data_IF_754500268898
#
_entry.id   IF_754500268898
#
_cell.length_a   1.000
_cell.length_b   1.000
_cell.length_c   1.000
_cell.angle_alpha   90.00
_cell.angle_beta   90.00
_cell.angle_gamma   90.00
#
_symmetry.space_group_name_H-M   'P 1'
#
loop_
_entity.id
_entity.type
_entity.pdbx_description
1 polymer ?
#
# COMPACT_ATOMS: atom_id res chain seq x y z
N UNK A 1 -9.83 34.63 -1.45
CA UNK A 1 -10.10 33.73 -0.82
C UNK A 1 -9.27 32.64 -1.78
N UNK A 2 -8.22 31.78 -1.66
CA UNK A 2 -7.84 30.58 -2.22
C UNK A 2 -8.27 29.68 -1.51
N UNK A 3 -9.17 28.90 -2.15
CA UNK A 3 -9.73 27.83 -1.20
C UNK A 3 -8.99 26.80 -1.45
N UNK A 4 -7.77 26.42 -0.60
CA UNK A 4 -6.82 25.51 -0.19
C UNK A 4 -7.68 24.01 0.17
N UNK A 5 -8.91 23.59 -0.26
CA UNK A 5 -9.49 22.86 -0.11
C UNK A 5 -9.85 21.93 -1.53
N UNK A 6 -9.51 20.55 -1.56
CA UNK A 6 -9.34 19.88 -2.11
C UNK A 6 -11.27 19.89 -2.75
N UNK A 7 -11.97 20.10 -3.97
CA UNK A 7 -12.98 19.92 -4.22
C UNK A 7 -14.03 18.83 -3.97
N UNK A 8 -15.28 18.99 -3.87
CA UNK A 8 -15.90 18.09 -3.04
C UNK A 8 -16.04 16.33 -3.81
N UNK A 9 -16.40 15.31 -3.90
CA UNK A 9 -16.59 14.08 -4.54
C UNK A 9 -18.04 15.17 -5.40
N UNK A 10 -18.09 14.59 -6.94
CA UNK A 10 -18.88 14.60 -8.34
C UNK A 10 -19.27 16.34 -8.39
N UNK A 11 -18.11 17.36 -7.58
CA UNK A 11 -17.74 18.03 -8.48
C UNK A 11 -17.28 18.61 -10.16
N UNK A 12 -18.05 18.84 -10.48
CA UNK A 12 -17.38 19.18 -12.45
C UNK A 12 -16.24 20.24 -11.97
N UNK A 13 -15.55 19.96 -13.06
CA UNK A 13 -14.58 21.61 -13.45
C UNK A 13 -13.68 21.24 -14.65
N UNK A 14 -13.18 21.84 -15.09
CA UNK A 14 -12.32 21.77 -16.45
C UNK A 14 -11.56 21.15 -16.04
N UNK A 15 -10.51 20.30 -16.95
CA UNK A 15 -9.23 19.86 -16.59
C UNK A 15 -8.18 20.56 -16.09
N UNK A 16 -7.97 22.06 -16.62
CA UNK A 16 -7.35 22.51 -15.81
C UNK A 16 -7.55 23.35 -14.37
N UNK A 17 -8.56 22.91 -14.63
CA UNK A 17 -9.20 23.59 -12.85
C UNK A 17 -8.96 22.23 -12.01
N UNK A 18 -9.24 21.12 -12.57
CA UNK A 18 -9.30 20.10 -11.92
C UNK A 18 -7.52 19.44 -11.55
N UNK A 19 -6.88 19.73 -12.18
CA UNK A 19 -5.14 19.57 -12.84
C UNK A 19 -4.72 20.41 -11.74
N UNK A 20 -4.59 21.99 -11.51
CA UNK A 20 -4.27 22.62 -10.11
C UNK A 20 -5.08 22.40 -8.78
N UNK A 21 -6.03 22.03 -9.01
CA UNK A 21 -7.00 21.92 -7.73
C UNK A 21 -6.13 20.37 -7.02
N UNK A 22 -5.76 19.26 -7.63
CA UNK A 22 -5.24 17.68 -7.36
C UNK A 22 -3.85 18.01 -6.97
N UNK A 23 -2.82 19.30 -7.92
CA UNK A 23 -1.27 19.30 -7.27
C UNK A 23 -1.24 20.21 -5.85
N UNK A 24 -2.45 21.12 -5.72
CA UNK A 24 -2.69 21.62 -4.52
C UNK A 24 -2.80 20.73 -3.53
N UNK A 25 -3.93 19.89 -3.43
CA UNK A 25 -4.25 19.38 -2.32
C UNK A 25 -2.89 18.10 -2.30
N UNK A 26 -2.09 17.27 -3.21
CA UNK A 26 -1.15 16.38 -3.00
C UNK A 26 0.03 17.25 -2.23
N UNK A 27 0.26 18.59 -2.74
CA UNK A 27 1.04 18.85 -1.84
C UNK A 27 0.87 19.63 -0.53
N UNK A 28 -0.61 19.82 -0.46
CA UNK A 28 -0.75 19.60 0.97
C UNK A 28 -0.73 18.72 1.91
N UNK A 29 -1.08 17.27 1.11
CA UNK A 29 -0.72 16.43 1.96
C UNK A 29 0.96 15.94 2.18
N UNK A 30 1.71 16.29 1.44
CA UNK A 30 2.79 16.15 1.66
C UNK A 30 3.63 16.96 2.61
N UNK A 31 3.16 18.06 2.39
CA UNK A 31 3.57 18.99 3.60
C UNK A 31 3.56 18.73 4.91
N UNK A 32 2.38 17.64 5.52
CA UNK A 32 2.36 17.11 6.33
C UNK A 32 3.64 15.85 7.15
N UNK A 33 4.13 15.28 6.12
CA UNK A 33 5.43 14.45 6.22
C UNK A 33 6.52 15.38 5.96
N UNK A 34 6.68 15.64 4.71
CA UNK A 34 8.14 16.13 4.19
C UNK A 34 8.32 18.13 4.62
N UNK A 35 9.37 18.28 4.87
CA UNK A 35 10.37 19.61 4.70
C UNK A 35 10.10 20.03 3.04
N UNK A 36 10.06 21.61 3.36
CA UNK A 36 9.69 22.02 1.80
C UNK A 36 11.07 21.72 0.50
N UNK A 37 11.78 21.38 1.15
CA UNK A 37 12.40 20.84 -0.13
C UNK A 37 12.86 19.70 -0.62
N UNK A 38 11.72 18.70 -0.43
CA UNK A 38 11.51 17.43 -0.75
C UNK A 38 10.30 17.59 -1.88
N UNK A 39 9.67 18.49 -1.20
CA UNK A 39 8.28 18.44 -1.85
C UNK A 39 8.18 18.92 -3.38
N UNK A 40 9.11 18.89 -3.96
CA UNK A 40 9.22 19.07 -5.51
C UNK A 40 9.79 17.79 -6.69
N UNK A 41 10.33 16.98 -5.35
CA UNK A 41 10.88 15.39 -6.28
C UNK A 41 9.87 14.49 -5.38
N UNK A 42 8.99 14.53 -4.62
CA UNK A 42 7.92 13.21 -4.13
C UNK A 42 6.82 13.51 -4.45
N UNK A 43 5.77 12.54 -4.89
CA UNK A 43 4.40 12.27 -4.84
C UNK A 43 3.70 11.55 -3.77
N UNK A 44 2.71 11.52 -3.80
CA UNK A 44 1.49 11.10 -2.44
C UNK A 44 2.19 9.08 -2.25
N UNK A 45 2.30 8.67 -3.98
CA UNK A 45 2.86 7.31 -4.11
C UNK A 45 4.10 6.86 -3.44
N UNK A 46 4.95 8.01 -3.42
CA UNK A 46 6.07 7.83 -3.09
C UNK A 46 6.04 7.76 -1.18
N UNK A 47 5.14 8.72 -1.07
CA UNK A 47 4.83 8.62 0.70
C UNK A 47 4.38 7.66 1.22
N UNK A 48 3.52 7.10 0.25
CA UNK A 48 2.55 5.96 0.85
C UNK A 48 3.74 4.33 1.07
N UNK A 49 4.70 4.14 0.15
CA UNK A 49 5.56 3.33 0.00
C UNK A 49 6.20 3.81 1.47
N UNK A 50 6.78 4.95 1.84
CA UNK A 50 7.34 5.20 2.89
C UNK A 50 7.00 4.95 4.30
N UNK A 51 5.35 5.38 4.46
CA UNK A 51 4.66 5.07 4.97
C UNK A 51 4.14 3.43 5.71
N UNK A 52 4.07 2.61 4.56
CA UNK A 52 4.34 1.06 4.82
C UNK A 52 5.13 0.00 5.32
N UNK A 53 6.39 1.04 4.74
CA UNK A 53 7.66 0.39 5.28
C UNK A 53 7.82 0.83 6.68
N UNK A 54 7.42 1.68 7.41
CA UNK A 54 7.31 1.70 8.76
C UNK A 54 6.15 1.34 9.58
N UNK A 55 5.06 1.72 8.77
CA UNK A 55 3.87 0.30 9.59
C UNK A 55 4.14 -1.49 9.30
N UNK A 56 5.06 -1.71 8.56
CA UNK A 56 5.66 -2.94 8.29
C UNK A 56 6.91 -3.34 9.72
N UNK A 57 7.59 -2.14 9.61
CA UNK A 57 8.74 -2.35 11.00
C UNK A 57 8.19 -2.06 12.39
N UNK A 58 7.06 -0.87 12.46
CA UNK A 58 6.43 -1.21 13.40
C UNK A 58 5.01 -2.27 14.01
N UNK A 59 5.19 -3.72 12.99
CA UNK A 59 3.95 -4.58 13.10
C UNK A 59 2.40 -3.71 13.16
N UNK A 60 2.36 -2.84 12.14
CA UNK A 60 1.17 -2.00 12.40
C UNK A 60 0.65 -2.14 11.39
N UNK A 61 0.79 -2.50 9.81
CA UNK A 61 0.75 -2.32 9.00
C UNK A 61 -0.94 -2.90 8.10
N UNK A 62 -1.59 -3.59 9.19
CA UNK A 62 -3.17 -4.02 9.22
C UNK A 62 -3.62 -3.46 10.06
N UNK A 63 -3.42 -2.73 10.53
CA UNK A 63 -4.16 -2.02 12.04
C UNK A 63 -4.53 -0.53 11.25
N UNK A 64 -6.02 0.04 12.23
CA UNK A 64 -6.64 1.64 11.63
C UNK A 64 -6.27 1.84 10.35
N UNK A 65 -5.67 2.85 9.88
CA UNK A 65 -5.99 3.63 9.24
C UNK A 65 -5.50 3.32 7.39
N UNK A 66 -4.24 2.42 7.93
CA UNK A 66 -3.48 2.17 6.74
C UNK A 66 -3.80 1.22 5.80
N UNK A 67 -4.75 -0.14 5.48
CA UNK A 67 -5.24 -0.09 4.78
C UNK A 67 -6.26 0.42 3.47
N UNK A 68 -7.25 1.78 4.60
CA UNK A 68 -7.78 2.61 4.06
C UNK A 68 -7.11 4.37 3.38
N UNK A 69 -6.08 4.09 3.86
CA UNK A 69 -5.35 5.12 2.82
C UNK A 69 -4.81 4.80 1.83
N UNK A 70 -3.82 3.29 2.14
CA UNK A 70 -3.12 2.68 1.01
C UNK A 70 -4.30 2.66 -0.52
N UNK A 71 -5.65 2.18 -0.24
CA UNK A 71 -6.82 2.24 -1.07
C UNK A 71 -6.78 3.78 -1.82
N UNK A 72 -7.55 4.79 -0.93
CA UNK A 72 -7.63 5.83 -1.16
C UNK A 72 -6.17 6.72 -2.11
N UNK A 73 -5.18 6.15 -1.47
CA UNK A 73 -3.77 6.92 -2.37
C UNK A 73 -3.66 6.43 -3.96
N UNK A 74 -4.27 5.20 -3.84
CA UNK A 74 -3.88 4.14 -5.45
C UNK A 74 -5.59 4.53 -5.90
N UNK A 75 -6.37 5.51 -5.51
CA UNK A 75 -7.51 6.04 -6.15
C UNK A 75 -6.85 7.21 -6.75
N UNK A 76 -6.70 8.20 -6.07
CA UNK A 76 -6.61 9.52 -5.86
C UNK A 76 -5.18 9.29 -7.52
N UNK A 77 -4.21 8.50 -7.20
CA UNK A 77 -2.92 8.23 -8.09
C UNK A 77 -3.44 7.96 -9.71
N UNK A 78 -4.08 6.81 -9.55
CA UNK A 78 -5.39 6.23 -10.75
C UNK A 78 -5.81 7.75 -11.63
N UNK A 79 -7.06 8.58 -11.08
CA UNK A 79 -7.34 9.25 -11.42
C UNK A 79 -6.61 10.57 -11.93
N UNK A 80 -5.63 10.95 -10.80
CA UNK A 80 -4.81 11.90 -11.31
C UNK A 80 -3.90 11.43 -12.56
N UNK A 81 -3.30 10.17 -12.35
CA UNK A 81 -3.25 9.89 -14.12
C UNK A 81 -4.22 9.88 -15.00
N UNK A 82 -5.11 9.75 -15.18
CA UNK A 82 -6.38 9.94 -16.29
C UNK A 82 -6.60 10.99 -16.45
N UNK A 83 -6.66 12.12 -15.09
CA UNK A 83 -6.72 13.54 -15.88
C UNK A 83 -5.72 14.11 -16.50
N UNK A 84 -3.63 13.45 -16.22
CA UNK A 84 -3.03 13.88 -17.01
C UNK A 84 -2.82 12.81 -18.37
N UNK A 85 -3.64 12.30 -18.93
CA UNK A 85 -3.72 11.59 -20.12
C UNK A 85 -5.08 11.64 -21.01
N UNK A 86 -6.09 12.31 -20.47
CA UNK A 86 -7.30 12.88 -21.14
C UNK A 86 -7.95 11.79 -21.55
N UNK A 87 -8.87 11.73 -22.72
CA UNK A 87 -9.66 10.93 -23.18
C UNK A 87 -8.44 10.73 -24.81
N UNK A 88 -7.62 11.16 -25.30
CA UNK A 88 -6.92 10.84 -26.22
C UNK A 88 -5.91 9.79 -26.19
N UNK A 89 -5.72 9.37 -25.37
CA UNK A 89 -5.22 7.94 -25.11
C UNK A 89 -3.52 8.23 -25.14
N UNK A 90 -3.28 9.52 -25.47
CA UNK A 90 -1.84 9.97 -25.23
C UNK A 90 -1.67 10.24 -23.91
N UNK A 91 -0.44 9.68 -23.32
CA UNK A 91 0.30 9.82 -22.01
C UNK A 91 0.19 11.61 -21.75
N UNK A 92 0.09 11.91 -20.98
CA UNK A 92 0.22 12.96 -20.23
C UNK A 92 0.41 14.04 -21.06
N UNK A 93 -0.26 14.10 -22.18
CA UNK A 93 -0.12 15.06 -23.07
C UNK A 93 -1.00 16.85 -22.77
N UNK A 94 -1.96 16.60 -22.09
CA UNK A 94 -2.75 17.89 -21.44
C UNK A 94 -1.57 18.53 -20.50
N UNK A 95 -0.71 18.07 -19.45
CA UNK A 95 0.38 18.13 -18.57
C UNK A 95 1.66 19.27 -19.51
N UNK A 96 1.87 18.67 -20.62
CA UNK A 96 2.94 18.98 -21.16
C UNK A 96 2.66 20.14 -22.98
N UNK A 97 1.11 20.70 -23.06
CA UNK A 97 0.76 21.69 -24.03
C UNK A 97 -0.40 22.37 -22.78
N UNK A 98 -0.16 23.25 -22.86
CA UNK A 98 -1.48 24.13 -22.78
C UNK A 98 -2.28 24.79 -23.60
N UNK A 99 -1.69 24.61 -24.84
CA UNK A 99 -2.97 25.13 -25.84
C UNK A 99 -3.80 23.68 -26.15
N UNK A 100 -3.52 22.39 -25.84
CA UNK A 100 -4.33 21.00 -25.76
C UNK A 100 -5.15 21.40 -24.95
N UNK A 101 -4.13 21.39 -23.74
CA UNK A 101 -5.31 21.87 -22.45
C UNK A 101 -6.75 22.69 -22.30
N UNK A 102 -6.32 23.61 -23.24
CA UNK A 102 -7.03 24.81 -23.26
C UNK A 102 -8.45 24.39 -24.05
N UNK A 103 -8.16 23.97 -25.22
CA UNK A 103 -9.44 23.10 -26.32
C UNK A 103 -9.65 22.19 -25.68
N UNK A 104 -9.11 20.97 -24.85
CA UNK A 104 -9.61 19.77 -23.96
C UNK A 104 -10.93 20.62 -23.00
N UNK A 105 -10.50 22.04 -22.37
CA UNK A 105 -11.22 22.78 -21.28
C UNK A 105 -12.47 23.14 -22.44
N UNK A 106 -12.59 23.45 -23.54
CA UNK A 106 -13.65 23.86 -23.69
C UNK A 106 -14.66 23.06 -24.09
N UNK A 107 -14.23 21.59 -24.58
CA UNK A 107 -14.94 20.36 -24.71
C UNK A 107 -15.48 19.28 -23.68
N UNK A 108 -14.33 19.24 -22.51
CA UNK A 108 -14.96 18.16 -21.68
C UNK A 108 -14.49 18.64 -20.41
N UNK A 109 -15.34 17.77 -19.10
CA UNK A 109 -15.49 18.55 -18.45
C UNK A 109 -15.34 17.05 -17.37
N UNK A 110 -14.06 17.58 -15.99
CA UNK A 110 -13.76 16.03 -15.39
C UNK A 110 -14.53 16.52 -14.52
N UNK A 111 -15.30 15.33 -13.73
CA UNK A 111 -15.73 14.75 -13.16
C UNK A 111 -14.68 14.46 -11.81
N UNK A 112 -14.57 14.93 -10.42
CA UNK A 112 -14.00 14.72 -9.18
C UNK A 112 -14.48 13.08 -8.32
N UNK A 113 -14.08 12.75 -8.38
CA UNK A 113 -14.12 11.28 -7.61
C UNK A 113 -13.56 10.79 -6.42
N UNK A 114 -12.57 11.58 -6.28
CA UNK A 114 -11.82 11.36 -4.58
C UNK A 114 -12.74 12.16 -3.67
N UNK A 115 -12.52 11.39 -2.87
CA UNK A 115 -13.18 12.21 -1.58
C UNK A 115 -11.95 12.82 -0.62
N UNK A 116 -11.42 13.86 -0.76
CA UNK A 116 -10.29 14.62 -0.09
C UNK A 116 -10.04 14.49 0.86
N UNK A 117 -11.18 14.84 1.76
CA UNK A 117 -11.14 14.85 3.35
C UNK A 117 -11.35 13.91 3.67
N UNK A 118 -12.08 12.37 3.32
CA UNK A 118 -11.58 11.11 3.64
C UNK A 118 -9.92 10.49 3.53
N UNK A 119 -9.56 11.17 2.43
CA UNK A 119 -8.00 10.94 2.19
C UNK A 119 -7.01 11.43 3.14
N UNK A 120 -7.39 12.67 3.50
CA UNK A 120 -6.61 14.04 4.04
C UNK A 120 -6.95 13.22 5.91
N UNK A 121 -8.08 12.89 6.16
CA UNK A 121 -8.32 12.19 7.69
C UNK A 121 -7.36 10.83 7.71
N UNK A 122 -7.64 9.70 6.92
CA UNK A 122 -7.27 8.89 6.70
C UNK A 122 -5.62 8.51 6.70
N UNK A 123 -5.03 9.61 6.37
CA UNK A 123 -3.43 10.08 6.49
C UNK A 123 -3.05 10.22 7.93
N UNK A 124 -3.53 11.51 8.23
CA UNK A 124 -3.45 11.80 9.36
C UNK A 124 -3.96 11.05 11.15
N UNK A 125 -4.70 9.88 11.00
CA UNK A 125 -4.27 8.85 11.23
C UNK A 125 -3.67 7.72 11.31
N UNK A 126 -3.15 7.57 10.12
CA UNK A 126 -1.92 6.86 10.31
C UNK A 126 -0.66 7.34 10.64
N UNK A 127 -0.40 8.93 10.33
CA UNK A 127 0.74 9.44 11.21
C UNK A 127 0.88 9.54 12.44
N UNK A 128 -0.43 9.73 12.80
CA UNK A 128 -0.74 9.78 14.78
C UNK A 128 -0.48 8.32 14.63
N UNK A 129 -0.87 7.03 14.12
CA UNK A 129 -0.59 6.12 14.48
C UNK A 129 1.06 5.64 14.60
N UNK A 130 1.78 6.27 13.58
CA UNK A 130 3.19 5.69 13.60
C UNK A 130 3.72 6.89 14.60
N UNK A 131 3.17 7.61 14.99
CA UNK A 131 3.44 9.07 16.07
C UNK A 131 3.65 7.88 17.16
N UNK A 132 2.58 7.40 17.85
CA UNK A 132 2.16 6.84 19.02
C UNK A 132 3.40 5.34 18.88
N UNK A 133 3.66 4.71 17.65
CA UNK A 133 4.27 3.57 17.88
C UNK A 133 5.96 3.92 18.08
N UNK A 134 6.32 5.05 17.04
CA UNK A 134 8.08 5.04 17.56
C UNK A 134 8.21 5.90 18.96
N UNK A 135 7.14 6.62 18.98
CA UNK A 135 7.43 7.21 21.14
C UNK A 135 7.28 5.50 21.78
N UNK A 136 6.88 4.49 21.61
CA UNK A 136 6.87 3.27 22.30
C UNK A 136 8.26 1.96 22.00
N UNK A 137 9.17 2.77 20.91
CA UNK A 137 10.37 2.26 20.24
C UNK A 137 11.43 2.99 20.38
N UNK A 138 12.03 2.59 21.55
CA UNK A 138 13.39 3.38 21.43
C UNK A 138 14.46 2.43 20.56
N UNK A 139 14.46 3.08 18.96
CA UNK A 139 14.96 3.00 18.13
C UNK A 139 16.65 2.36 18.29
N UNK A 140 17.01 3.25 19.48
CA UNK A 140 18.78 3.18 19.92
C UNK A 140 19.54 2.07 20.60
N UNK A 141 17.66 1.94 21.65
CA UNK A 141 18.29 0.49 22.78
C UNK A 141 17.48 -0.63 21.81
N UNK A 142 16.85 -0.64 20.84
CA UNK A 142 16.75 -2.24 20.05
C UNK A 142 17.95 -2.25 19.39
N UNK A 143 19.09 -1.42 18.95
CA UNK A 143 20.34 -1.72 18.35
C UNK A 143 21.14 -2.32 19.01
N UNK A 144 20.95 -2.33 20.29
CA UNK A 144 22.33 -2.71 21.41
C UNK A 144 21.83 -3.23 22.62
N UNK A 145 20.63 -4.11 22.63
CA UNK A 145 19.84 -4.32 23.37
C UNK A 145 19.90 -6.20 23.59
N UNK A 146 20.53 -6.83 24.39
CA UNK A 146 20.57 -8.77 24.23
C UNK A 146 19.15 -9.33 24.04
N UNK A 147 18.19 -8.24 24.65
CA UNK A 147 16.93 -9.54 24.69
C UNK A 147 15.90 -8.62 23.29
N UNK A 148 16.78 -8.27 22.02
CA UNK A 148 15.98 -8.25 21.13
C UNK A 148 15.12 -9.60 20.58
N UNK A 149 15.53 -10.58 20.80
CA UNK A 149 14.76 -11.53 20.31
C UNK A 149 13.46 -12.16 20.97
N UNK A 150 13.62 -12.08 21.99
CA UNK A 150 12.31 -12.00 23.07
C UNK A 150 11.21 -11.01 22.55
N UNK A 151 11.31 -9.89 22.50
CA UNK A 151 10.30 -8.83 21.85
C UNK A 151 10.27 -8.65 20.94
N UNK A 152 10.93 -8.96 19.71
CA UNK A 152 10.44 -9.06 18.22
C UNK A 152 9.78 -10.58 17.83
N UNK A 153 9.46 -11.80 18.96
CA UNK A 153 9.01 -12.68 19.02
C UNK A 153 7.28 -12.60 19.21
N UNK A 154 7.36 -11.61 20.57
CA UNK A 154 5.86 -11.06 21.20
C UNK A 154 5.53 -10.06 20.22
N UNK A 155 6.24 -9.10 19.53
CA UNK A 155 5.06 -8.63 18.33
C UNK A 155 5.36 -9.36 17.13
N UNK A 156 5.94 -9.93 16.52
CA UNK A 156 5.62 -11.17 15.30
C UNK A 156 4.43 -12.04 16.02
N UNK A 157 3.32 -11.29 16.15
CA UNK A 157 2.30 -11.99 16.65
C UNK A 157 2.22 -13.45 15.67
N UNK A 158 2.60 -14.54 16.96
CA UNK A 158 2.55 -16.01 16.30
C UNK A 158 1.28 -16.49 15.47
N UNK A 159 0.79 -16.07 14.75
CA UNK A 159 -0.18 -16.46 14.04
C UNK A 159 -1.02 -17.77 14.31
N UNK A 160 -1.70 -18.14 15.10
CA UNK A 160 -1.83 -19.65 15.64
C UNK A 160 -2.12 -20.28 14.43
N UNK A 161 -2.55 -19.90 13.26
CA UNK A 161 -2.97 -20.51 12.04
C UNK A 161 -1.76 -20.80 11.22
N UNK A 162 -0.49 -20.20 10.87
CA UNK A 162 0.54 -20.43 10.87
C UNK A 162 1.35 -21.87 11.38
N UNK A 163 1.42 -21.54 12.78
CA UNK A 163 1.84 -22.76 13.62
C UNK A 163 1.41 -24.02 13.22
N UNK A 164 -0.26 -23.89 13.31
CA UNK A 164 -1.39 -25.22 13.13
C UNK A 164 -0.95 -25.63 11.90
N UNK A 165 -0.57 -24.82 10.53
CA UNK A 165 -0.62 -25.36 9.14
C UNK A 165 0.60 -25.98 9.08
N UNK A 166 1.75 -25.16 9.51
CA UNK A 166 2.96 -26.10 9.72
C UNK A 166 2.92 -27.53 10.00
N UNK A 167 2.12 -27.75 11.46
CA UNK A 167 2.23 -28.91 11.77
C UNK A 167 1.39 -29.30 11.21
N UNK A 168 0.28 -29.27 10.68
CA UNK A 168 -0.59 -30.16 9.33
C UNK A 168 0.46 -30.22 8.52
N UNK A 169 1.29 -29.53 7.57
CA UNK A 169 1.90 -30.04 6.66
C UNK A 169 2.98 -31.00 7.16
N UNK A 170 3.39 -31.04 7.92
CA UNK A 170 4.40 -31.88 8.58
C UNK A 170 3.87 -33.40 8.51
N UNK A 171 2.55 -33.19 9.32
CA UNK A 171 2.34 -34.65 9.20
C UNK A 171 1.74 -35.52 7.83
N UNK A 172 1.22 -34.21 7.80
CA UNK A 172 0.38 -35.07 5.72
C UNK A 172 2.02 -35.27 5.15
N UNK A 173 3.40 -34.71 4.92
CA UNK A 173 4.64 -35.15 4.31
C UNK A 173 4.96 -36.85 5.04
N UNK A 174 4.35 -36.68 6.15
CA UNK A 174 4.76 -37.81 6.92
C UNK A 174 3.80 -39.38 6.75
N UNK A 175 2.70 -38.87 6.27
CA UNK A 175 1.48 -39.77 5.91
C UNK A 175 2.45 -39.97 4.70
N UNK A 176 2.46 -39.15 3.58
CA UNK A 176 2.88 -39.46 2.40
C UNK A 176 4.22 -40.21 2.11
N UNK A 177 5.00 -40.01 3.05
CA UNK A 177 6.59 -40.86 3.15
C UNK A 177 5.76 -41.84 3.57
N UNK A 178 5.32 -42.45 4.25
CA UNK A 178 5.10 -43.71 5.01
C UNK A 178 3.85 -45.03 3.89
N UNK A 179 2.90 -43.67 3.20
CA UNK A 179 2.44 -44.59 2.09
C UNK A 179 3.08 -44.90 0.64
N UNK A 180 4.28 -44.02 0.29
CA UNK A 180 5.29 -44.60 -0.54
C UNK A 180 6.10 -45.49 -0.31
N UNK A 181 6.82 -45.69 1.24
CA UNK A 181 7.05 -46.98 1.61
C UNK A 181 6.29 -48.40 1.60
N UNK A 182 5.09 -48.26 2.03
CA UNK A 182 4.33 -49.33 1.78
C UNK A 182 3.60 -49.47 0.56
N UNK A 183 3.78 -48.60 -0.47
CA UNK A 183 3.61 -49.08 -2.08
C UNK A 183 4.94 -49.46 -2.14
N UNK A 184 6.52 -48.94 -1.80
CA UNK A 184 6.99 -49.94 -2.92
C UNK A 184 7.68 -51.29 -2.27
N UNK A 185 6.84 -51.36 -1.06
CA UNK A 185 7.25 -53.06 -0.45
C UNK A 185 6.05 -53.53 -1.02
N UNK A 186 5.38 -53.25 -1.47
CA UNK A 186 3.92 -53.75 -1.95
C UNK A 186 4.67 -54.46 -3.59
N UNK A 187 5.44 -52.87 -4.38
CA UNK A 187 6.04 -53.12 -5.68
C UNK A 187 7.12 -54.22 -5.85
N UNK A 188 8.25 -54.37 -4.98
CA UNK A 188 9.15 -55.30 -4.97
C UNK A 188 8.62 -56.68 -4.15
N UNK A 189 7.26 -56.60 -3.58
CA UNK A 189 6.91 -58.13 -3.20
C UNK A 189 5.85 -58.90 -4.41
N UNK A 190 5.63 -58.14 -5.34
CA UNK A 190 4.88 -58.19 -6.68
C UNK A 190 6.13 -58.81 -7.74
N UNK A 191 7.05 -57.80 -8.06
CA UNK A 191 7.87 -58.30 -9.07
C UNK A 191 8.82 -59.27 -8.32
N UNK A 192 8.94 -59.49 -6.80
CA UNK A 192 9.86 -60.76 -6.71
C UNK A 192 8.91 -62.49 -6.53
N UNK A 193 7.69 -62.21 -6.84
CA UNK A 193 6.73 -63.08 -7.52
C UNK A 193 6.83 -63.68 -8.82
N UNK A 194 7.39 -62.83 -9.83
CA UNK A 194 7.68 -62.80 -10.84
C UNK A 194 9.22 -63.38 -11.21
N UNK A 195 10.07 -63.49 -10.10
CA UNK A 195 11.48 -63.75 -10.45
C UNK A 195 11.74 -65.43 -9.47
N UNK A 196 10.76 -65.57 -9.35
CA UNK A 196 10.78 -67.02 -9.08
C UNK A 196 10.47 -68.27 -9.72
#
# INVERSE_FOLDING_TARGET
>A
MQMNEMPSIGTTLTYGEAIKAYDRFERTMLEKAYGAGLLPAVGLYDLLWQLESLAQKFGIEGKGAFPRLKREIRSFSSERTALANGVNGERFYLLQDESALKQHDETHLFKVGIDGDKLAGDLDEALELLSKESARVDVYADTYSPDRSERDSDRLGKDPFMKWAGIGFCAMMACLGISMLVHSVFQIGFCSKWFI
#
